data_IF_583051692481
#
_entry.id   IF_583051692481
#
_cell.length_a   1.000
_cell.length_b   1.000
_cell.length_c   1.000
_cell.angle_alpha   90.00
_cell.angle_beta   90.00
_cell.angle_gamma   90.00
#
_symmetry.space_group_name_H-M   'P 1'
#
loop_
_entity.id
_entity.type
_entity.pdbx_description
1 polymer ?
#
# COMPACT_ATOMS: atom_id res chain seq x y z
N UNK A 1 -0.64 -18.79 -15.49
CA UNK A 1 -1.16 -18.15 -16.01
C UNK A 1 -2.11 -17.08 -14.90
N UNK A 2 -3.14 -17.28 -14.43
CA UNK A 2 -3.93 -16.47 -13.28
C UNK A 2 -2.67 -15.86 -12.11
N UNK A 3 -2.03 -16.50 -11.76
CA UNK A 3 -0.87 -15.51 -10.45
C UNK A 3 -0.05 -14.78 -11.35
N UNK A 4 0.19 -14.51 -12.60
CA UNK A 4 1.08 -13.79 -13.19
C UNK A 4 0.13 -12.28 -13.83
N UNK A 5 -1.22 -12.38 -13.75
CA UNK A 5 -2.36 -11.54 -13.52
C UNK A 5 -2.12 -10.80 -12.42
N UNK A 6 -2.61 -11.69 -11.72
CA UNK A 6 -2.80 -10.66 -9.79
C UNK A 6 -1.53 -10.07 -9.63
N UNK A 7 -0.04 -9.77 -9.88
CA UNK A 7 0.70 -9.35 -9.68
C UNK A 7 1.01 -8.11 -10.62
N UNK A 8 0.77 -8.38 -11.78
CA UNK A 8 0.39 -7.32 -13.08
C UNK A 8 -0.82 -6.20 -12.12
N UNK A 9 -1.71 -6.59 -11.87
CA UNK A 9 -2.79 -5.95 -11.37
C UNK A 9 -2.45 -5.05 -9.96
N UNK A 10 -0.91 -5.64 -9.25
CA UNK A 10 -0.44 -4.85 -8.37
C UNK A 10 0.56 -3.84 -8.70
N UNK A 11 1.04 -4.28 -9.60
CA UNK A 11 1.95 -3.21 -10.25
C UNK A 11 1.43 -1.84 -11.02
N UNK A 12 -0.05 -2.59 -11.85
CA UNK A 12 -0.21 -1.81 -12.58
C UNK A 12 -1.33 -0.37 -11.39
N UNK A 13 -1.88 -0.84 -10.32
CA UNK A 13 -2.27 -0.15 -9.38
C UNK A 13 -0.86 0.43 -8.48
N UNK A 14 -0.24 -0.08 -8.56
CA UNK A 14 1.23 1.34 -7.66
C UNK A 14 1.02 2.24 -8.54
N UNK A 15 1.72 1.48 -10.19
CA UNK A 15 2.05 2.62 -10.88
C UNK A 15 0.91 3.64 -11.03
N UNK A 16 -0.17 3.40 -11.43
CA UNK A 16 -1.00 4.49 -11.49
C UNK A 16 -1.51 5.64 -10.11
N UNK A 17 -1.42 5.52 -8.56
CA UNK A 17 -0.97 5.94 -7.02
C UNK A 17 0.08 6.54 -7.86
N UNK A 18 1.77 6.29 -8.17
CA UNK A 18 2.06 6.89 -8.41
C UNK A 18 2.13 8.00 -9.39
N UNK A 19 1.45 7.91 -10.62
CA UNK A 19 0.90 9.11 -11.42
C UNK A 19 0.22 9.62 -11.02
N UNK A 20 -0.77 9.69 -9.81
CA UNK A 20 -2.21 10.14 -9.24
C UNK A 20 -1.17 11.34 -8.24
N UNK A 21 -0.34 10.78 -7.57
CA UNK A 21 0.57 11.68 -6.57
C UNK A 21 1.21 12.60 -7.67
N UNK A 22 1.89 12.33 -8.46
CA UNK A 22 2.95 13.10 -9.34
C UNK A 22 1.73 14.36 -9.68
N UNK A 23 0.83 14.08 -10.40
CA UNK A 23 -0.09 15.55 -10.62
C UNK A 23 -1.02 16.09 -9.44
N UNK A 24 -1.11 15.33 -8.22
CA UNK A 24 -1.52 16.29 -7.17
C UNK A 24 -0.40 16.99 -6.14
N UNK A 25 1.16 16.11 -6.52
CA UNK A 25 2.17 17.17 -5.75
C UNK A 25 2.73 18.45 -6.95
N UNK A 26 3.01 18.45 -8.01
CA UNK A 26 2.48 18.96 -8.87
C UNK A 26 1.76 19.97 -9.16
N UNK A 27 0.61 19.96 -9.27
CA UNK A 27 -0.47 20.57 -8.80
C UNK A 27 -0.22 21.87 -7.50
N UNK A 28 -0.44 21.47 -6.36
CA UNK A 28 -0.04 21.72 -4.99
C UNK A 28 1.27 22.89 -4.76
N UNK A 29 2.46 22.33 -5.66
CA UNK A 29 3.46 23.54 -6.09
C UNK A 29 3.08 24.76 -6.70
N UNK A 30 2.35 24.76 -7.24
CA UNK A 30 2.31 25.85 -8.24
C UNK A 30 0.54 26.55 -8.28
N UNK A 31 -0.41 25.78 -7.49
CA UNK A 31 -1.59 26.64 -6.91
C UNK A 31 -1.66 27.29 -5.62
N UNK A 32 -2.08 28.48 -6.06
CA UNK A 32 -2.70 28.81 -4.58
C UNK A 32 -3.89 29.26 -3.70
N UNK A 33 -3.66 29.14 -2.79
CA UNK A 33 -4.99 29.51 -2.09
C UNK A 33 -4.82 29.82 -0.86
N UNK A 34 -5.33 31.23 -0.22
CA UNK A 34 -5.38 31.58 1.10
C UNK A 34 -4.20 32.33 1.06
N UNK A 35 -3.40 32.96 0.17
CA UNK A 35 -2.28 34.04 -0.51
C UNK A 35 -1.17 33.08 -0.07
N UNK A 36 -0.86 31.88 -0.13
CA UNK A 36 0.19 30.75 -0.35
C UNK A 36 -0.05 29.50 -1.09
N UNK A 37 1.08 28.72 -1.74
CA UNK A 37 1.13 27.71 -2.42
C UNK A 37 0.40 27.07 -1.40
N UNK A 38 -0.36 26.07 -2.24
CA UNK A 38 -1.22 24.73 -1.76
C UNK A 38 -0.11 23.62 -0.70
N UNK A 39 1.13 23.83 -1.29
CA UNK A 39 2.01 22.97 -1.22
C UNK A 39 2.77 23.64 0.25
N UNK A 40 2.33 25.17 0.27
CA UNK A 40 2.68 25.51 2.04
C UNK A 40 2.03 25.31 2.93
N UNK A 41 0.65 24.99 2.97
CA UNK A 41 -0.27 24.65 3.18
C UNK A 41 -0.06 23.51 4.11
N UNK A 42 0.31 23.50 5.97
CA UNK A 42 0.59 22.52 6.73
C UNK A 42 -0.57 21.30 6.38
N UNK A 43 -2.04 21.57 6.05
CA UNK A 43 -2.95 20.81 5.93
C UNK A 43 -2.63 20.16 4.86
N UNK A 44 -2.45 20.35 3.83
CA UNK A 44 -2.21 19.74 2.48
C UNK A 44 -1.27 19.24 1.99
N UNK A 45 0.20 19.44 3.08
CA UNK A 45 1.33 18.74 3.16
C UNK A 45 0.86 17.50 3.52
N UNK A 46 0.11 17.52 5.07
CA UNK A 46 0.00 16.14 5.42
C UNK A 46 -0.76 15.55 4.25
N UNK A 47 -1.96 15.75 3.69
CA UNK A 47 -2.95 14.81 2.58
C UNK A 47 -1.58 14.10 1.72
N UNK A 48 -0.80 15.17 1.01
CA UNK A 48 0.07 14.72 -0.18
C UNK A 48 0.93 13.61 0.29
N UNK A 49 1.86 14.25 1.90
CA UNK A 49 2.94 13.14 2.63
C UNK A 49 2.33 11.81 2.85
N UNK A 50 0.77 11.82 2.94
CA UNK A 50 -0.02 10.58 3.31
C UNK A 50 -0.82 9.52 1.77
N UNK A 51 -1.17 10.66 0.97
CA UNK A 51 -1.18 9.57 -0.13
C UNK A 51 0.28 9.47 -0.86
N UNK A 52 1.57 10.06 -0.38
CA UNK A 52 2.90 9.54 -1.01
C UNK A 52 3.39 8.07 -0.38
N UNK A 53 3.08 7.97 0.74
CA UNK A 53 3.56 6.75 1.27
C UNK A 53 3.14 5.70 0.30
N UNK A 54 1.52 5.85 0.16
CA UNK A 54 0.89 4.32 -0.06
C UNK A 54 1.51 3.90 -1.55
N UNK A 55 2.15 4.73 -2.74
CA UNK A 55 2.52 3.84 -3.74
C UNK A 55 4.18 3.64 -3.55
N UNK A 56 4.94 4.53 -2.68
CA UNK A 56 6.66 3.71 -1.93
C UNK A 56 5.98 2.25 -1.37
N UNK A 57 5.34 1.70 -0.99
CA UNK A 57 4.49 0.66 -0.47
C UNK A 57 4.17 -0.30 -1.07
N UNK A 58 3.23 0.48 -2.28
CA UNK A 58 2.72 -0.89 -3.13
C UNK A 58 3.67 -1.15 -4.06
N UNK A 59 4.72 -0.44 -4.46
CA UNK A 59 5.80 -0.83 -5.39
C UNK A 59 6.87 -1.37 -4.28
N UNK A 60 6.98 -1.48 -3.41
CA UNK A 60 8.25 -1.79 -2.34
C UNK A 60 7.23 -3.39 -2.71
N UNK A 61 6.22 -3.14 -1.98
CA UNK A 61 5.55 -4.92 -1.99
C UNK A 61 5.83 -5.71 -3.53
N UNK A 62 4.90 -5.14 -4.78
CA UNK A 62 5.16 -5.55 -6.14
C UNK A 62 6.29 -6.04 -6.41
N UNK A 63 7.74 -4.92 -6.29
CA UNK A 63 8.54 -5.58 -6.82
C UNK A 63 9.43 -6.83 -5.58
N UNK A 64 8.82 -6.98 -4.11
CA UNK A 64 9.30 -7.80 -3.65
C UNK A 64 8.54 -9.61 -3.70
N UNK A 65 7.28 -8.86 -4.11
CA UNK A 65 6.43 -10.39 -5.17
C UNK A 65 7.18 -10.72 -6.35
N UNK A 66 7.39 -9.95 -7.10
CA UNK A 66 8.12 -10.21 -8.39
C UNK A 66 9.77 -10.96 -8.24
N UNK A 67 10.16 -10.69 -7.80
CA UNK A 67 11.07 -11.30 -6.99
C UNK A 67 11.55 -12.65 -6.61
N UNK A 68 9.93 -13.31 -5.64
CA UNK A 68 9.40 -13.94 -5.30
C UNK A 68 9.00 -15.04 -6.91
N UNK A 69 8.68 -14.34 -7.73
CA UNK A 69 8.17 -15.12 -9.07
C UNK A 69 9.79 -15.73 -9.45
N UNK A 70 10.87 -14.65 -9.40
CA UNK A 70 11.77 -15.10 -9.83
C UNK A 70 12.56 -16.26 -9.55
N UNK A 71 12.48 -15.92 -8.01
CA UNK A 71 13.20 -17.48 -7.03
C UNK A 71 12.54 -18.32 -7.38
N UNK A 72 11.34 -18.77 -7.24
CA UNK A 72 10.45 -19.94 -6.87
C UNK A 72 10.52 -21.16 -7.98
N UNK A 73 11.30 -21.08 -9.17
CA UNK A 73 11.42 -21.97 -9.66
C UNK A 73 12.93 -23.13 -9.33
N UNK A 74 13.56 -22.23 -8.47
CA UNK A 74 14.92 -22.72 -7.78
C UNK A 74 14.89 -22.67 -5.90
N UNK A 75 13.75 -21.74 -5.52
CA UNK A 75 13.77 -21.64 -4.04
C UNK A 75 12.61 -22.29 -3.56
N UNK A 76 12.38 -23.33 -2.82
CA UNK A 76 10.70 -23.31 -2.19
C UNK A 76 10.34 -22.54 -1.02
N UNK A 77 10.87 -22.13 -0.54
CA UNK A 77 10.94 -20.38 0.63
C UNK A 77 9.99 -19.26 -0.19
N UNK A 78 11.01 -19.09 -1.44
CA UNK A 78 10.29 -18.28 -2.57
C UNK A 78 8.76 -18.86 -3.14
N UNK A 79 8.58 -19.92 -3.23
CA UNK A 79 7.49 -20.32 -3.91
C UNK A 79 6.20 -20.28 -3.26
N UNK A 80 6.46 -20.54 -1.72
CA UNK A 80 5.58 -20.13 -0.72
C UNK A 80 5.50 -18.55 -0.53
N UNK A 81 5.91 -18.13 -0.31
CA UNK A 81 5.85 -16.54 -0.63
C UNK A 81 5.48 -15.99 -1.70
N UNK A 82 5.71 -16.48 -2.70
CA UNK A 82 5.17 -16.12 -3.84
C UNK A 82 3.76 -16.18 -4.00
N UNK A 83 3.20 -17.53 -3.38
CA UNK A 83 2.00 -17.61 -3.14
C UNK A 83 0.64 -17.28 -2.83
N UNK A 84 1.37 -16.70 -1.36
CA UNK A 84 0.78 -16.16 -0.14
C UNK A 84 0.24 -14.57 -0.43
N UNK A 85 1.71 -14.64 -0.70
CA UNK A 85 1.99 -12.53 -1.39
C UNK A 85 1.54 -12.25 -2.18
N UNK A 86 1.16 -12.87 -3.62
CA UNK A 86 0.55 -12.24 -4.41
C UNK A 86 -1.30 -12.33 -3.84
N UNK A 87 -1.78 -12.75 -3.27
CA UNK A 87 -3.40 -13.17 -2.69
C UNK A 87 -3.25 -11.68 -1.72
N UNK A 88 -2.23 -11.82 -0.81
CA UNK A 88 -2.50 -10.57 -0.04
C UNK A 88 -2.10 -8.78 -0.64
N UNK A 89 -1.00 -9.19 -1.48
CA UNK A 89 -0.79 -7.78 -2.02
C UNK A 89 -1.95 -7.61 -3.17
N UNK A 90 -2.90 -8.79 -4.04
CA UNK A 90 -3.44 -8.25 -4.72
C UNK A 90 -4.99 -8.20 -3.96
N UNK A 91 -5.09 -8.43 -2.96
CA UNK A 91 -6.38 -8.17 -2.06
C UNK A 91 -6.12 -6.55 -1.52
N UNK A 92 -5.22 -6.10 -1.05
CA UNK A 92 -4.70 -4.78 -0.81
C UNK A 92 -4.40 -3.77 -1.76
N UNK A 93 -3.53 -3.68 -2.24
CA UNK A 93 -3.05 -3.19 -2.84
C UNK A 93 -4.15 -2.50 -3.92
N UNK A 94 -4.73 -3.68 -4.95
CA UNK A 94 -5.69 -3.08 -5.85
C UNK A 94 -6.60 -2.38 -5.24
N UNK A 95 -7.26 -2.31 -4.04
CA UNK A 95 -8.78 -2.56 -3.28
C UNK A 95 -8.49 -0.84 -2.44
N UNK A 96 -6.40 -0.39 -2.07
CA UNK A 96 -6.53 0.88 -1.73
C UNK A 96 -6.67 1.91 -3.63
N UNK A 97 -6.54 1.42 -4.30
CA UNK A 97 -6.24 2.43 -5.88
C UNK A 97 -7.52 3.10 -6.08
N UNK A 98 -8.40 2.81 -5.97
CA UNK A 98 -10.00 4.15 -6.04
C UNK A 98 -9.96 5.15 -4.97
N UNK A 99 -9.60 5.07 -3.75
CA UNK A 99 -9.53 5.77 -2.79
C UNK A 99 -8.41 6.65 -2.70
N UNK A 100 -7.34 6.18 -3.22
CA UNK A 100 -5.84 6.96 -3.74
C UNK A 100 -6.31 8.09 -5.35
N UNK A 101 -7.03 7.53 -6.01
CA UNK A 101 -7.13 8.11 -6.92
C UNK A 101 -8.16 9.56 -6.62
N UNK A 102 -9.30 8.85 -5.95
CA UNK A 102 -10.41 9.90 -5.69
C UNK A 102 -9.74 11.05 -4.98
N UNK A 103 -8.39 10.95 -3.63
CA UNK A 103 -7.81 12.15 -3.15
C UNK A 103 -7.21 12.74 -3.87
N UNK A 104 -6.05 11.77 -4.65
CA UNK A 104 -5.28 12.67 -5.68
C UNK A 104 -5.76 13.69 -6.37
N UNK A 105 -7.69 13.07 -7.14
CA UNK A 105 -7.91 14.21 -8.17
C UNK A 105 -8.37 15.17 -7.39
N UNK A 106 -9.11 15.04 -6.01
CA UNK A 106 -9.57 16.48 -5.13
C UNK A 106 -8.43 17.21 -4.84
N UNK A 107 -7.10 16.81 -4.88
CA UNK A 107 -6.08 17.71 -4.34
C UNK A 107 -5.97 19.16 -6.06
N UNK A 108 -6.69 18.55 -7.10
CA UNK A 108 -6.47 19.42 -8.19
C UNK A 108 -8.01 20.42 -8.40
N UNK A 109 -8.96 19.92 -7.07
CA UNK A 109 -10.19 20.89 -7.57
C UNK A 109 -11.08 20.61 -8.26
N UNK A 110 -12.19 21.59 -8.56
CA UNK A 110 -12.80 21.17 -9.94
C UNK A 110 -12.07 20.93 -11.05
N UNK A 111 -10.98 21.26 -11.36
CA UNK A 111 -10.04 20.90 -12.96
C UNK A 111 -9.78 19.43 -13.08
N UNK A 112 -9.63 18.47 -11.23
CA UNK A 112 -9.05 16.94 -11.23
C UNK A 112 -10.29 16.96 -11.63
N UNK A 113 -11.78 17.53 -11.54
CA UNK A 113 -12.96 16.41 -12.06
C UNK A 113 -13.12 16.39 -13.44
N UNK A 114 -12.50 16.98 -14.03
CA UNK A 114 -12.80 17.35 -15.95
C UNK A 114 -11.77 16.12 -16.00
N UNK A 115 -12.08 15.50 -17.61
CA UNK A 115 -11.64 14.61 -18.30
C UNK A 115 -10.22 15.16 -18.76
N UNK A 116 -10.03 16.53 -19.06
CA UNK A 116 -8.71 17.02 -19.92
C UNK A 116 -7.64 17.25 -18.93
N UNK A 117 -7.54 16.80 -17.66
CA UNK A 117 -6.84 16.27 -16.58
C UNK A 117 -5.89 15.04 -16.56
N UNK A 118 -7.07 14.33 -17.19
CA UNK A 118 -6.95 13.07 -17.27
C UNK A 118 -7.13 12.10 -16.21
N UNK A 119 -7.06 13.07 -14.74
CA UNK A 119 -7.54 12.33 -13.19
C UNK A 119 -8.71 11.74 -13.28
N UNK A 120 -9.87 12.03 -13.93
CA UNK A 120 -11.39 11.23 -13.97
C UNK A 120 -10.72 9.62 -14.54
N UNK A 121 -9.98 9.58 -15.76
CA UNK A 121 -9.06 7.99 -16.32
C UNK A 121 -9.04 7.38 -15.49
N UNK A 122 -7.65 8.08 -14.42
CA UNK A 122 -7.34 7.51 -13.93
C UNK A 122 -8.11 6.33 -12.41
N UNK A 123 -9.22 7.51 -11.99
CA UNK A 123 -10.37 6.88 -11.53
C UNK A 123 -11.31 6.18 -11.36
N UNK A 124 -11.49 6.24 -12.72
CA UNK A 124 -11.98 5.44 -13.71
C UNK A 124 -11.68 3.83 -14.00
N UNK A 125 -10.26 3.85 -13.73
CA UNK A 125 -9.18 2.84 -14.18
C UNK A 125 -8.99 1.78 -12.93
N UNK A 126 -8.74 2.70 -11.99
CA UNK A 126 -8.14 2.28 -10.53
C UNK A 126 -8.88 0.61 -10.21
N UNK A 127 -10.49 0.91 -10.03
CA UNK A 127 -11.54 0.29 -9.31
C UNK A 127 -10.96 -1.46 -10.35
N UNK A 128 -10.60 -1.27 -11.72
CA UNK A 128 -10.62 -2.81 -12.78
C UNK A 128 -9.30 -3.42 -12.32
N UNK A 129 -8.48 -2.55 -11.83
CA UNK A 129 -7.08 -4.00 -11.13
C UNK A 129 -8.13 -4.64 -9.75
N UNK A 130 -8.70 -4.31 -9.13
CA UNK A 130 -9.23 -4.60 -8.25
C UNK A 130 -10.09 -5.97 -7.94
N UNK A 131 -11.20 -5.77 -9.35
CA UNK A 131 -12.59 -6.29 -9.56
C UNK A 131 -11.58 -7.77 -10.38
N UNK A 132 -10.80 -7.50 -11.49
CA UNK A 132 -10.23 -8.10 -12.46
C UNK A 132 -8.48 -8.58 -11.93
N UNK A 133 -7.85 -9.85 -12.04
CA UNK A 133 -8.84 -11.44 -11.78
C UNK A 133 -8.80 -11.96 -10.33
N UNK A 134 -9.89 -11.59 -9.54
CA UNK A 134 -9.74 -11.87 -8.80
C UNK A 134 -10.43 -10.95 -7.44
N UNK A 135 -11.92 -10.77 -7.49
CA UNK A 135 -12.25 -9.54 -6.21
C UNK A 135 -11.88 -9.78 -4.84
N UNK A 136 -12.26 -9.08 -4.20
CA UNK A 136 -11.57 -9.52 -2.91
C UNK A 136 -11.66 -9.82 -2.04
N UNK A 137 -12.75 -11.14 -1.96
CA UNK A 137 -13.56 -11.60 -1.55
C UNK A 137 -12.93 -13.02 -1.27
N UNK A 138 -12.45 -13.34 -2.99
CA UNK A 138 -12.24 -14.39 -3.92
C UNK A 138 -10.65 -14.25 -3.62
N UNK A 139 -9.66 -13.12 -2.78
CA UNK A 139 -8.28 -12.83 -2.81
C UNK A 139 -8.33 -13.54 -1.08
N UNK A 140 -8.98 -13.02 -0.53
CA UNK A 140 -8.97 -13.62 0.87
C UNK A 140 -9.41 -14.74 1.58
N UNK A 141 -10.33 -15.31 0.40
CA UNK A 141 -10.67 -16.97 0.53
C UNK A 141 -9.73 -17.68 -0.02
N UNK A 142 -8.62 -16.49 -0.94
CA UNK A 142 -7.55 -17.58 -1.51
C UNK A 142 -6.44 -17.88 -0.47
N UNK A 143 -6.24 -16.81 0.33
CA UNK A 143 -5.50 -16.70 1.15
C UNK A 143 -5.89 -17.89 2.21
N UNK A 144 -7.13 -17.85 2.94
CA UNK A 144 -7.18 -18.62 3.57
C UNK A 144 -7.06 -20.48 3.38
N UNK A 145 -7.51 -20.30 1.85
CA UNK A 145 -7.07 -21.97 1.29
C UNK A 145 -6.14 -22.13 1.23
N UNK A 146 -5.05 -21.22 1.05
CA UNK A 146 -3.57 -21.61 0.78
C UNK A 146 -2.70 -21.76 2.38
N UNK A 147 -2.98 -21.13 3.45
CA UNK A 147 -2.79 -21.67 4.98
C UNK A 147 -3.42 -23.22 4.83
N UNK A 148 -4.64 -23.35 4.77
CA UNK A 148 -5.48 -24.76 4.96
C UNK A 148 -4.45 -25.64 4.36
N UNK A 149 -4.12 -25.39 2.98
CA UNK A 149 -3.57 -26.26 1.86
C UNK A 149 -2.30 -26.85 2.20
N UNK A 150 -1.42 -25.48 2.80
CA UNK A 150 0.30 -26.11 2.80
C UNK A 150 0.56 -24.71 4.04
N UNK A 151 0.34 -25.29 5.25
CA UNK A 151 0.87 -23.88 6.39
C UNK A 151 2.06 -23.59 6.59
N UNK A 152 2.99 -24.13 5.44
CA UNK A 152 4.42 -23.18 5.49
C UNK A 152 4.55 -22.34 4.77
N UNK A 153 3.27 -21.79 4.07
CA UNK A 153 3.06 -20.42 3.48
C UNK A 153 3.13 -19.70 4.24
N UNK A 154 2.76 -19.82 5.40
CA UNK A 154 2.41 -18.54 6.38
C UNK A 154 3.80 -18.35 7.08
N UNK A 155 4.61 -19.43 7.70
CA UNK A 155 6.13 -19.09 7.85
C UNK A 155 6.95 -18.40 6.62
N UNK A 156 6.78 -19.02 5.61
CA UNK A 156 7.76 -17.97 4.52
C UNK A 156 7.36 -16.42 5.01
N UNK A 157 5.41 -16.13 4.57
CA UNK A 157 5.06 -14.63 4.84
C UNK A 157 5.63 -14.50 6.15
N UNK A 158 6.16 -14.81 6.96
CA UNK A 158 6.36 -14.42 8.54
C UNK A 158 7.63 -14.16 8.60
N UNK A 159 8.39 -15.18 8.14
CA UNK A 159 10.10 -14.66 7.54
C UNK A 159 10.32 -13.40 7.28
N UNK A 160 9.48 -13.15 5.97
CA UNK A 160 9.77 -12.04 5.40
C UNK A 160 9.27 -10.87 6.10
N UNK A 161 8.17 -10.75 6.83
CA UNK A 161 7.79 -9.79 7.80
C UNK A 161 9.23 -9.78 9.03
N UNK A 162 9.71 -10.67 9.51
CA UNK A 162 10.58 -10.62 10.46
C UNK A 162 11.74 -10.19 10.33
N UNK A 163 12.49 -10.29 9.13
CA UNK A 163 13.19 -9.69 8.52
C UNK A 163 13.90 -8.09 8.77
N UNK A 164 12.52 -7.60 9.28
CA UNK A 164 12.65 -6.06 9.57
C UNK A 164 12.51 -6.31 11.44
N UNK A 165 12.77 -7.30 11.93
CA UNK A 165 12.26 -7.29 13.55
C UNK A 165 13.55 -6.47 14.58
N UNK A 166 13.16 -5.86 15.24
CA UNK A 166 13.75 -4.60 16.21
C UNK A 166 14.02 -3.42 15.40
N UNK A 167 13.88 -3.51 14.31
CA UNK A 167 14.14 -2.36 13.27
C UNK A 167 12.78 -0.87 14.07
N UNK A 168 11.27 -1.82 14.03
CA UNK A 168 10.75 -0.19 14.58
C UNK A 168 9.53 -1.44 15.40
N UNK A 169 9.60 -0.71 17.23
CA UNK A 169 8.24 -1.00 17.97
C UNK A 169 6.82 -1.29 17.40
N UNK A 170 7.05 -0.65 16.77
CA UNK A 170 5.28 -0.53 16.14
C UNK A 170 5.02 -1.15 15.25
N UNK A 171 6.15 -2.05 14.35
CA UNK A 171 6.00 -3.14 13.43
C UNK A 171 6.20 -4.55 14.17
N UNK A 172 6.83 -4.62 15.55
CA UNK A 172 7.22 -5.31 16.08
C UNK A 172 5.51 -5.43 16.59
N UNK A 173 5.39 -4.76 17.53
CA UNK A 173 4.13 -4.66 18.31
C UNK A 173 2.94 -5.57 17.46
N UNK A 174 3.01 -4.75 16.45
CA UNK A 174 1.77 -4.89 14.65
C UNK A 174 1.86 -6.67 14.99
N UNK A 175 2.93 -6.87 14.40
CA UNK A 175 3.68 -8.34 13.72
C UNK A 175 3.26 -9.46 14.77
N UNK A 176 3.62 -9.21 16.15
CA UNK A 176 3.12 -10.03 17.02
C UNK A 176 1.48 -10.24 16.84
N UNK A 177 0.38 -8.98 17.55
CA UNK A 177 -0.69 -9.28 17.09
C UNK A 177 -0.75 -9.47 15.69
N UNK A 178 -1.05 -9.63 14.76
CA UNK A 178 -1.01 -10.64 13.39
C UNK A 178 -0.99 -11.85 13.88
N UNK A 179 0.30 -12.40 14.72
CA UNK A 179 0.71 -13.94 14.80
C UNK A 179 -1.09 -14.85 15.28
N UNK A 180 -1.77 -13.85 16.63
CA UNK A 180 -2.58 -13.97 17.42
C UNK A 180 -3.74 -14.18 16.13
N UNK A 181 -4.12 -13.56 15.18
CA UNK A 181 -4.93 -13.82 14.31
C UNK A 181 -4.80 -14.97 13.79
N UNK A 182 -3.91 -15.89 13.95
CA UNK A 182 -4.10 -17.38 13.70
C UNK A 182 -4.26 -18.38 14.35
N UNK A 183 -4.81 -18.05 15.58
CA UNK A 183 -5.02 -18.78 17.04
C UNK A 183 -6.42 -19.35 16.97
N UNK A 184 -7.30 -18.14 16.60
CA UNK A 184 -8.48 -18.53 16.26
C UNK A 184 -9.16 -19.11 14.92
N UNK A 185 -9.29 -20.41 14.61
CA UNK A 185 -9.33 -20.46 13.24
C UNK A 185 -10.74 -20.98 12.80
N UNK A 186 -11.97 -21.00 14.15
CA UNK A 186 -13.17 -21.35 13.79
C UNK A 186 -13.87 -20.11 13.06
N UNK A 187 -13.46 -18.99 13.96
CA UNK A 187 -13.86 -17.85 13.45
C UNK A 187 -13.22 -17.28 11.82
N UNK A 188 -12.04 -17.41 11.51
CA UNK A 188 -11.39 -16.94 10.55
C UNK A 188 -11.83 -16.41 9.12
N UNK A 189 -12.68 -17.29 8.41
CA UNK A 189 -13.60 -17.00 7.24
C UNK A 189 -14.33 -15.49 7.77
N UNK A 190 -15.08 -15.14 8.66
CA UNK A 190 -15.51 -14.02 8.67
C UNK A 190 -14.76 -13.07 8.92
N UNK A 191 -13.68 -13.27 9.60
CA UNK A 191 -12.65 -11.90 9.85
C UNK A 191 -11.67 -12.23 8.68
N UNK A 192 -11.37 -12.59 7.18
CA UNK A 192 -10.55 -12.54 6.23
C UNK A 192 -9.83 -11.87 5.84
N UNK A 193 -10.79 -11.13 5.36
CA UNK A 193 -10.35 -9.43 4.96
C UNK A 193 -9.39 -8.71 6.07
N UNK A 194 -10.07 -8.59 7.34
CA UNK A 194 -9.16 -8.40 8.55
C UNK A 194 -7.91 -8.56 8.55
N UNK A 195 -7.57 -10.02 8.58
CA UNK A 195 -6.69 -10.48 8.77
C UNK A 195 -5.69 -10.34 6.99
N UNK A 196 -6.39 -10.86 6.11
CA UNK A 196 -5.73 -10.40 4.94
C UNK A 196 -4.71 -8.62 4.74
N UNK A 197 -5.93 -8.05 5.61
CA UNK A 197 -5.75 -6.54 5.52
C UNK A 197 -4.06 -6.26 6.28
N UNK A 198 -4.36 -6.97 7.57
CA UNK A 198 -2.95 -6.95 8.44
C UNK A 198 -2.08 -7.70 8.15
N UNK A 199 -1.84 -8.88 7.27
CA UNK A 199 -0.54 -9.22 6.95
C UNK A 199 -0.34 -8.47 5.88
N UNK A 200 -0.98 -7.39 4.58
CA UNK A 200 -0.61 -6.71 3.79
C UNK A 200 0.16 -5.79 4.57
N UNK A 201 -0.37 -4.90 5.73
CA UNK A 201 0.15 -4.22 6.56
C UNK A 201 1.49 -4.29 7.29
N UNK A 202 1.60 -5.08 7.81
CA UNK A 202 2.88 -6.04 8.60
C UNK A 202 4.26 -6.27 7.46
N UNK A 203 3.51 -6.69 6.28
CA UNK A 203 4.64 -6.87 4.50
C UNK A 203 5.21 -5.17 4.53
N UNK A 204 4.03 -4.59 4.26
CA UNK A 204 4.12 -3.19 3.85
C UNK A 204 5.21 -2.34 5.18
N UNK A 205 5.41 -2.58 6.11
CA UNK A 205 5.47 -2.25 7.03
C UNK A 205 7.50 -2.94 6.91
N UNK A 206 7.65 -3.42 7.28
CA UNK A 206 8.51 -4.57 6.80
C UNK A 206 9.47 -4.07 5.54
N UNK A 207 8.78 -4.39 4.38
CA UNK A 207 9.44 -3.64 3.20
C UNK A 207 10.04 -2.04 3.34
N UNK A 208 9.17 -1.27 3.92
CA UNK A 208 9.62 0.58 4.04
C UNK A 208 10.53 0.34 5.16
N UNK A 209 10.53 -0.44 6.35
CA UNK A 209 11.56 0.05 6.76
C UNK A 209 12.84 -0.51 6.73
N UNK A 210 13.02 -1.66 5.79
CA UNK A 210 13.88 -2.15 5.48
C UNK A 210 15.02 -1.36 4.23
N UNK A 211 13.93 -0.38 3.77
CA UNK A 211 14.14 -0.31 2.15
C UNK A 211 13.84 0.99 1.43
N UNK A 212 12.84 1.71 2.75
CA UNK A 212 12.32 2.89 2.26
C UNK A 212 13.09 4.50 2.82
N UNK A 213 13.30 5.38 2.54
CA UNK A 213 13.51 6.75 3.28
C UNK A 213 12.90 6.39 5.25
N UNK A 214 13.83 6.89 5.84
CA UNK A 214 13.31 6.44 7.39
C UNK A 214 12.10 7.76 7.68
N UNK A 215 11.74 8.82 6.99
CA UNK A 215 10.72 9.64 7.05
C UNK A 215 9.42 8.57 6.42
N UNK A 216 9.59 8.14 5.34
CA UNK A 216 8.50 7.59 4.56
C UNK A 216 8.15 6.23 5.67
N UNK A 217 9.53 5.39 6.14
CA UNK A 217 9.26 4.28 7.42
C UNK A 217 8.38 4.75 8.19
N UNK A 218 8.74 5.74 9.10
CA UNK A 218 8.41 6.25 9.89
C UNK A 218 6.62 6.61 9.61
N UNK A 219 6.34 7.32 9.09
CA UNK A 219 4.93 8.20 8.72
C UNK A 219 4.17 7.17 8.30
N UNK A 220 4.52 5.96 8.09
CA UNK A 220 3.87 4.81 7.34
C UNK A 220 3.22 4.05 8.47
N UNK A 221 4.55 3.24 9.88
CA UNK A 221 4.29 2.68 11.05
C UNK A 221 3.46 3.48 11.75
N UNK A 222 3.79 4.71 11.92
CA UNK A 222 3.33 6.35 12.84
C UNK A 222 1.45 6.08 12.34
N UNK A 223 1.28 5.63 11.07
CA UNK A 223 -0.45 5.71 10.89
C UNK A 223 -0.77 4.70 10.52
N UNK A 224 -0.33 3.74 10.26
CA UNK A 224 -0.71 2.32 9.68
C UNK A 224 -0.77 1.18 10.73
N UNK A 225 0.47 1.16 11.25
CA UNK A 225 0.71 0.48 12.66
C UNK A 225 0.05 0.56 14.30
N UNK A 226 0.33 1.98 14.07
CA UNK A 226 -0.16 2.52 15.34
C UNK A 226 -1.34 2.79 16.27
N UNK A 227 -2.19 2.44 15.10
CA UNK A 227 -3.63 2.58 15.52
C UNK A 227 -4.64 3.80 15.65
N UNK A 228 -4.04 4.77 15.25
CA UNK A 228 -4.73 6.24 15.77
C UNK A 228 -5.06 7.17 14.29
N UNK A 229 -4.76 6.27 13.04
CA UNK A 229 -5.28 6.38 11.95
C UNK A 229 -6.62 7.30 11.99
N UNK A 230 -6.72 8.01 10.87
CA UNK A 230 -8.26 8.45 10.40
C UNK A 230 -8.61 7.27 9.25
N UNK A 231 -9.94 7.47 9.06
CA UNK A 231 -10.54 6.88 7.87
C UNK A 231 -10.08 7.41 6.61
N UNK A 232 -9.95 8.70 6.57
CA UNK A 232 -9.39 9.76 5.42
C UNK A 232 -7.99 9.74 5.02
N UNK A 233 -7.52 10.41 4.13
CA UNK A 233 -5.97 10.71 4.35
C UNK A 233 -5.72 12.27 4.77
N UNK A 234 -4.57 12.54 4.96
CA UNK A 234 -4.33 13.58 5.37
C UNK A 234 -4.54 13.62 7.03
N UNK A 235 -4.37 12.29 7.74
CA UNK A 235 -4.23 11.91 9.07
C UNK A 235 -2.83 11.58 9.34
N UNK A 236 -1.83 12.10 9.17
CA UNK A 236 -0.60 11.59 9.36
C UNK A 236 -0.41 12.39 11.14
N UNK A 237 0.06 11.67 11.82
CA UNK A 237 0.48 12.40 13.18
C UNK A 237 1.81 13.77 13.22
N UNK A 238 1.16 14.28 14.62
CA UNK A 238 1.98 15.39 14.65
C UNK A 238 3.55 15.06 14.43
N UNK A 239 4.63 15.64 13.77
CA UNK A 239 6.23 14.99 13.66
C UNK A 239 6.48 14.19 12.72
N UNK A 240 5.32 13.55 11.88
CA UNK A 240 5.88 13.54 10.48
C UNK A 240 6.32 14.04 9.88
N UNK A 241 7.87 13.68 8.92
CA UNK A 241 8.22 14.61 8.06
C UNK A 241 7.61 14.58 6.95
N UNK A 242 6.57 15.66 7.18
CA UNK A 242 5.68 15.87 5.66
C UNK A 242 6.24 16.63 4.41
N UNK A 243 6.84 17.29 4.65
CA UNK A 243 8.09 17.78 3.62
C UNK A 243 8.85 17.47 3.08
N UNK A 244 9.89 16.56 3.49
CA UNK A 244 10.62 16.14 3.05
C UNK A 244 9.82 14.62 1.75
N UNK A 245 8.90 13.96 2.28
CA UNK A 245 7.94 12.80 2.04
C UNK A 245 7.37 13.60 0.47
N UNK A 246 6.84 14.68 0.67
CA UNK A 246 6.35 15.35 -0.76
C UNK A 246 7.34 16.11 -1.64
N UNK A 247 8.45 16.51 -1.33
CA UNK A 247 9.59 16.88 -1.78
C UNK A 247 9.99 15.88 -2.87
N UNK A 248 10.23 14.54 -2.72
CA UNK A 248 10.81 13.50 -3.12
C UNK A 248 9.73 12.77 -4.05
N UNK A 249 8.25 13.04 -4.15
CA UNK A 249 7.58 12.56 -5.12
C UNK A 249 6.80 14.27 -6.20
N UNK A 250 7.30 15.29 -5.91
CA UNK A 250 7.46 16.23 -6.45
C UNK A 250 8.10 16.41 -7.59
N UNK A 251 7.64 15.74 -9.15
CA UNK A 251 8.39 16.47 -10.02
C UNK A 251 9.40 17.67 -10.33
N UNK A 252 10.09 17.83 -10.94
CA UNK A 252 11.30 18.37 -10.85
C UNK A 252 11.01 18.66 -12.49
N UNK A 253 11.11 20.22 -12.45
CA UNK A 253 11.36 21.23 -14.48
C UNK A 253 12.35 20.65 -14.85
N UNK A 254 12.69 19.71 -15.68
CA UNK A 254 13.82 19.68 -16.29
C UNK A 254 14.28 20.97 -17.45
#
# INVERSE_FOLDING_TARGET
>A
MVAHTRLDCMIVTAAGMRWGVANATWHAAHRSAFGRRLADQPLMRNVLADLCVEPEAATAFGMRVARAYDESPRDEHARHLRHLATAVGKYWVCKRGPGHAFESLECLGGNGYVEESGMPRLYREMPLASIWEGPGNVMALDVLRALEVSPEVLAAFLDEVDAARGADARLDAFSSALRDEFADVDAIELRARRVVERMALALHGSLLVRHAPADVADAFCASRLAGDAGLQYGTLPPGSDVEAIVARHTPRAS
#
